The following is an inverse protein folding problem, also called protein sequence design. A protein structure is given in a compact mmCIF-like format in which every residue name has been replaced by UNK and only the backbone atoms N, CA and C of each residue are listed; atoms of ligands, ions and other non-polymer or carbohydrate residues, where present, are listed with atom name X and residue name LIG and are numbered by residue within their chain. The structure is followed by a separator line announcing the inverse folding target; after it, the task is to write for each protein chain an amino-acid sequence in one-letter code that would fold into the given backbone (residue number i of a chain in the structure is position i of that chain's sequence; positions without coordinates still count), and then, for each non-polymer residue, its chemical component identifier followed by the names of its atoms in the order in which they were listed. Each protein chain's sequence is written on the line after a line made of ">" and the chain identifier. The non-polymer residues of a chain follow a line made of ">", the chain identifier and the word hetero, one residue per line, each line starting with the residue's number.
data_IF_278904587775
#
_entry.id   IF_278904587775
#
_cell.length_a   1.000
_cell.length_b   1.000
_cell.length_c   1.000
_cell.angle_alpha   90.00
_cell.angle_beta   90.00
_cell.angle_gamma   90.00
#
_symmetry.space_group_name_H-M   'P 1'
#
loop_
_entity.id
_entity.type
_entity.pdbx_description
1 polymer ?
#
# COMPACT_ATOMS: atom_id res chain seq x y z
N UNK A 1 -8.91 -10.27 -23.52
CA UNK A 1 -9.23 -10.36 -22.59
C UNK A 1 -10.65 -9.99 -22.52
N UNK A 2 -11.45 -10.36 -21.44
CA UNK A 2 -12.82 -10.24 -20.66
C UNK A 2 -12.93 -8.90 -19.77
N UNK A 3 -13.41 -8.05 -20.60
CA UNK A 3 -13.42 -6.62 -19.00
C UNK A 3 -14.97 -7.35 -17.82
N UNK A 4 -15.71 -7.98 -18.48
CA UNK A 4 -16.55 -8.66 -17.07
C UNK A 4 -15.63 -9.78 -16.03
N UNK A 5 -14.92 -10.57 -16.27
CA UNK A 5 -14.02 -11.29 -15.67
C UNK A 5 -12.98 -9.94 -15.08
N UNK A 6 -12.80 -9.48 -15.54
CA UNK A 6 -11.58 -8.08 -14.66
C UNK A 6 -12.15 -7.19 -13.83
N UNK A 7 -13.77 -6.89 -14.44
CA UNK A 7 -14.51 -6.28 -12.91
C UNK A 7 -14.81 -6.82 -12.44
N UNK A 8 -15.10 -8.14 -11.92
CA UNK A 8 -15.30 -9.35 -10.66
C UNK A 8 -14.09 -9.17 -9.95
N UNK A 9 -12.73 -9.70 -10.52
CA UNK A 9 -11.47 -9.53 -9.80
C UNK A 9 -11.37 -8.29 -9.05
N UNK A 10 -11.79 -6.85 -9.23
CA UNK A 10 -11.36 -5.45 -9.15
C UNK A 10 -12.48 -5.45 -8.25
N UNK A 11 -13.34 -5.77 -8.44
CA UNK A 11 -14.60 -5.63 -7.08
C UNK A 11 -14.04 -6.68 -5.48
N UNK A 12 -13.41 -7.96 -5.71
CA UNK A 12 -13.08 -8.45 -5.20
C UNK A 12 -11.93 -7.83 -4.26
N UNK A 13 -10.86 -7.51 -4.83
CA UNK A 13 -10.23 -6.95 -4.29
C UNK A 13 -10.48 -5.60 -3.54
N UNK A 14 -11.23 -4.72 -4.23
CA UNK A 14 -11.72 -3.20 -3.54
C UNK A 14 -12.22 -4.09 -2.38
N UNK A 15 -13.08 -5.01 -2.14
CA UNK A 15 -13.74 -5.52 -0.75
C UNK A 15 -12.88 -5.74 0.17
N UNK A 16 -12.10 -6.77 -0.50
CA UNK A 16 -10.81 -7.17 0.81
C UNK A 16 -9.80 -6.40 1.24
N UNK A 17 -9.77 -5.50 0.32
CA UNK A 17 -8.52 -4.14 0.70
C UNK A 17 -9.10 -3.10 1.53
N UNK A 18 -10.44 -2.76 0.92
CA UNK A 18 -11.01 -1.47 1.54
C UNK A 18 -11.36 -1.27 3.16
N UNK A 19 -11.28 -2.45 3.65
CA UNK A 19 -11.96 -2.75 5.32
C UNK A 19 -10.09 -2.52 5.90
N UNK A 20 -8.74 -3.01 5.15
CA UNK A 20 -7.92 -3.30 5.89
C UNK A 20 -6.92 -1.61 5.47
N UNK A 21 -7.24 -1.23 4.67
CA UNK A 21 -6.92 0.10 4.30
C UNK A 21 -7.40 1.33 5.37
N UNK A 22 -8.85 1.38 5.32
CA UNK A 22 -9.02 2.09 6.67
C UNK A 22 -8.92 1.08 7.84
N UNK A 23 -8.82 0.11 8.59
CA UNK A 23 -7.65 0.14 9.77
C UNK A 23 -6.29 0.79 9.37
N UNK A 24 -5.88 0.56 8.65
CA UNK A 24 -4.39 0.75 8.58
C UNK A 24 -4.54 2.77 8.83
N UNK A 25 -5.30 3.08 8.32
CA UNK A 25 -5.91 4.39 8.67
C UNK A 25 -6.18 4.99 9.72
N UNK A 26 -7.24 4.52 10.57
CA UNK A 26 -8.23 5.01 11.67
C UNK A 26 -7.13 4.10 12.71
N UNK A 27 -6.73 2.99 12.59
CA UNK A 27 -5.61 2.55 14.10
C UNK A 27 -4.53 3.09 13.70
N UNK A 28 -3.91 4.34 14.29
CA UNK A 28 -2.37 4.64 14.06
C UNK A 28 -1.42 3.12 15.37
N UNK A 29 -1.14 2.94 14.97
CA UNK A 29 0.11 2.19 15.44
C UNK A 29 0.23 1.53 16.49
N UNK A 30 -0.83 0.60 17.18
CA UNK A 30 -0.67 0.00 18.31
C UNK A 30 0.88 -1.14 18.52
N UNK A 31 0.83 -1.47 17.09
CA UNK A 31 2.18 -2.15 16.78
C UNK A 31 2.54 -1.86 15.42
N UNK A 32 3.59 -2.11 15.35
CA UNK A 32 4.77 -2.31 13.88
C UNK A 32 4.75 -2.92 13.20
N UNK A 33 4.89 -4.17 13.83
CA UNK A 33 4.67 -5.55 13.09
C UNK A 33 3.63 -5.46 12.88
N UNK A 34 2.39 -5.70 13.21
CA UNK A 34 0.90 -5.76 12.57
C UNK A 34 0.66 -4.89 11.75
N UNK A 35 1.28 -3.44 11.64
CA UNK A 35 1.24 -2.67 10.15
C UNK A 35 2.15 -3.12 9.39
N UNK A 36 3.19 -3.39 9.20
CA UNK A 36 4.20 -4.14 8.04
C UNK A 36 3.04 -5.24 7.84
N UNK A 37 2.75 -5.96 8.81
CA UNK A 37 2.14 -7.81 8.05
C UNK A 37 0.97 -7.07 7.43
N UNK A 38 0.21 -6.34 7.95
CA UNK A 38 -0.47 -5.77 6.79
C UNK A 38 -0.96 -4.76 5.37
N UNK A 39 0.23 -3.83 5.70
CA UNK A 39 1.17 -3.28 4.56
C UNK A 39 1.29 -4.51 3.79
N UNK A 40 2.00 -5.50 3.91
CA UNK A 40 3.13 -6.56 3.10
C UNK A 40 1.45 -7.04 2.45
N UNK A 41 0.62 -7.49 3.50
CA UNK A 41 -0.59 -8.65 2.74
C UNK A 41 -1.89 -7.51 1.78
N UNK A 42 -1.90 -6.85 1.94
CA UNK A 42 -2.43 -5.64 1.59
C UNK A 42 -1.86 -5.00 -0.15
N UNK A 43 -0.40 -4.93 0.03
CA UNK A 43 0.38 -5.04 -1.32
C UNK A 43 0.50 -5.74 -2.03
N UNK A 44 0.22 -7.07 -1.43
CA UNK A 44 0.87 -8.82 -2.24
C UNK A 44 -0.25 -8.91 -2.93
N UNK A 45 -1.83 -8.51 -2.35
CA UNK A 45 -2.99 -8.14 -3.11
C UNK A 45 -2.92 -7.29 -4.26
N UNK A 46 -2.35 -5.89 -3.82
CA UNK A 46 -2.63 -4.97 -5.23
C UNK A 46 -1.95 -5.42 -6.45
N UNK A 47 -0.49 -5.98 -6.24
CA UNK A 47 0.38 -5.47 -6.88
C UNK A 47 -0.20 -7.55 -7.69
N UNK A 48 -0.57 -8.38 -7.29
CA UNK A 48 -1.09 -9.82 -7.56
C UNK A 48 -1.86 -9.10 -8.87
N UNK A 49 -2.65 -8.38 -8.66
CA UNK A 49 -2.90 -7.95 -10.23
C UNK A 49 -2.04 -6.88 -10.63
N UNK A 50 -1.79 -7.49 -11.76
CA UNK A 50 -1.16 -6.33 -12.88
C UNK A 50 -2.38 -5.59 -13.17
N UNK A 51 -2.39 -4.24 -12.56
CA UNK A 51 -3.53 -3.05 -12.91
C UNK A 51 -3.12 -3.34 -14.94
N UNK A 52 -4.27 -3.19 -15.26
CA UNK A 52 -4.33 -2.83 -16.50
C UNK A 52 -4.36 -1.36 -16.89
N UNK A 53 -3.03 -0.58 -16.03
CA UNK A 53 -2.67 0.79 -16.41
C UNK A 53 -2.70 1.13 -17.34
N UNK A 54 -2.77 0.31 -18.73
CA UNK A 54 -2.15 0.39 -20.27
C UNK A 54 -3.84 0.14 -20.96
N UNK A 55 -5.04 -0.32 -20.54
CA UNK A 55 -6.13 -0.13 -21.31
C UNK A 55 -6.98 0.53 -20.70
N UNK A 56 -6.91 2.06 -21.26
CA UNK A 56 -7.81 3.10 -21.63
C UNK A 56 -8.89 2.47 -21.13
N UNK A 57 -10.03 1.08 -22.39
CA UNK A 57 -10.86 0.58 -22.58
C UNK A 57 -11.52 0.21 -21.59
N UNK A 58 -10.66 -0.45 -20.57
CA UNK A 58 -11.23 -1.25 -19.05
C UNK A 58 -11.73 0.12 -18.28
N UNK A 59 -11.02 0.51 -18.13
CA UNK A 59 -11.02 2.45 -17.58
C UNK A 59 -12.51 2.72 -17.31
N UNK A 60 -12.81 3.09 -19.16
CA UNK A 60 -14.35 3.99 -19.85
C UNK A 60 -14.94 2.50 -19.30
N UNK A 61 -14.49 1.40 -19.62
CA UNK A 61 -16.04 0.55 -19.27
C UNK A 61 -15.98 0.52 -17.86
N UNK A 62 -14.92 0.19 -16.58
CA UNK A 62 -15.52 0.33 -15.41
C UNK A 62 -16.08 1.86 -15.26
N UNK A 63 -15.80 3.06 -15.53
CA UNK A 63 -16.65 4.21 -15.09
C UNK A 63 -17.97 4.23 -15.68
N UNK A 64 -17.97 3.72 -17.01
CA UNK A 64 -19.76 3.44 -17.70
C UNK A 64 -20.51 2.20 -16.30
N UNK A 65 -20.14 1.54 -16.04
CA UNK A 65 -20.39 0.06 -15.34
C UNK A 65 -20.69 0.36 -13.95
N UNK A 66 -19.85 1.05 -12.98
CA UNK A 66 -20.00 1.21 -11.76
C UNK A 66 -18.70 2.48 -11.57
N UNK A 67 -19.58 3.58 -11.36
CA UNK A 67 -18.31 4.73 -11.36
C UNK A 67 -17.35 4.72 -10.00
N UNK A 68 -18.67 4.25 -8.81
CA UNK A 68 -18.39 4.53 -7.24
C UNK A 68 -17.11 3.66 -6.99
N UNK A 69 -17.18 2.22 -7.87
CA UNK A 69 -16.39 1.38 -8.02
C UNK A 69 -15.07 1.79 -8.17
N UNK A 70 -15.03 2.61 -9.67
CA UNK A 70 -13.73 3.22 -9.84
C UNK A 70 -13.07 4.13 -8.69
N UNK A 71 -13.91 5.37 -8.59
CA UNK A 71 -13.11 5.88 -7.16
C UNK A 71 -13.03 5.45 -6.43
N UNK A 72 -13.31 3.72 -5.57
CA UNK A 72 -13.11 3.42 -4.47
C UNK A 72 -11.77 2.91 -4.86
N UNK A 73 -11.64 2.02 -5.89
CA UNK A 73 -10.52 1.44 -6.57
C UNK A 73 -9.56 2.85 -6.27
N UNK A 74 -9.29 4.04 -7.26
CA UNK A 74 -8.45 4.94 -7.46
C UNK A 74 -8.22 5.40 -5.44
N UNK A 75 -8.83 5.40 -5.12
CA UNK A 75 -8.30 6.01 -3.68
C UNK A 75 -7.67 5.14 -2.46
N UNK A 76 -7.88 3.68 -2.89
CA UNK A 76 -7.18 3.05 -2.16
C UNK A 76 -5.55 2.72 -2.43
N UNK A 77 -6.20 3.07 -4.31
CA UNK A 77 -4.45 2.60 -5.12
C UNK A 77 -3.32 3.85 -3.93
N UNK A 78 -4.37 5.10 -3.79
CA UNK A 78 -3.51 6.26 -3.54
C UNK A 78 -2.98 5.89 -2.17
N UNK A 79 -4.06 5.31 -1.52
CA UNK A 79 -3.96 5.45 -0.19
C UNK A 79 -2.47 3.96 0.48
N UNK A 80 -2.40 3.12 -0.36
CA UNK A 80 -1.15 2.55 -0.35
C UNK A 80 -0.13 2.47 -1.45
N UNK A 81 0.34 3.59 -1.62
CA UNK A 81 1.29 3.97 -2.47
C UNK A 81 1.46 5.62 -1.69
N UNK A 82 0.69 6.24 -0.58
CA UNK A 82 1.53 7.05 0.30
C UNK A 82 1.62 6.06 1.41
N UNK A 83 1.28 5.00 1.89
CA UNK A 83 1.48 4.16 3.05
C UNK A 83 2.96 3.72 2.66
N UNK A 84 2.97 3.10 1.58
CA UNK A 84 4.54 2.06 0.71
C UNK A 84 5.66 3.34 1.00
N UNK A 85 5.43 5.09 0.83
CA UNK A 85 6.07 5.88 0.89
C UNK A 85 6.67 6.34 2.17
N UNK A 86 5.44 6.24 3.45
CA UNK A 86 5.55 6.14 4.96
C UNK A 86 6.92 5.02 5.33
N UNK A 87 6.55 3.98 5.06
CA UNK A 87 7.36 3.07 5.33
C UNK A 87 8.84 3.42 4.60
N UNK A 88 9.38 3.47 3.56
CA UNK A 88 10.53 3.70 3.22
C UNK A 88 11.04 4.83 3.63
N UNK A 89 10.53 5.84 4.17
CA UNK A 89 10.92 7.34 5.50
C UNK A 89 11.30 6.80 6.37
N UNK A 90 10.54 6.08 6.55
CA UNK A 90 10.51 5.37 8.47
C UNK A 90 12.02 4.60 8.81
N UNK A 91 11.98 3.34 7.64
CA UNK A 91 13.45 2.42 7.18
C UNK A 91 14.50 3.53 7.27
N UNK A 92 14.52 4.82 6.38
CA UNK A 92 15.30 5.09 6.10
C UNK A 92 16.17 6.08 7.20
N UNK A 93 15.46 6.69 8.43
CA UNK A 93 15.38 7.49 9.54
C UNK A 93 15.88 6.55 10.16
N UNK A 94 15.32 5.13 10.51
CA UNK A 94 15.95 4.24 11.92
C UNK A 94 17.42 3.92 11.37
N UNK A 95 17.79 3.68 9.90
CA UNK A 95 19.19 3.58 9.49
C UNK A 95 19.97 4.45 9.87
N UNK A 96 19.88 5.41 9.63
CA UNK A 96 20.07 6.62 9.90
C UNK A 96 20.33 6.94 11.25
N UNK A 97 20.12 6.73 12.29
CA UNK A 97 19.58 6.82 13.79
C UNK A 97 20.78 5.61 14.14
N UNK A 98 20.48 4.51 13.70
CA UNK A 98 21.48 3.37 13.82
C UNK A 98 22.80 3.57 13.67
N UNK A 99 23.02 4.08 12.38
CA UNK A 99 24.24 4.51 12.02
C UNK A 99 24.94 5.72 12.60
N UNK A 100 24.78 6.83 13.09
CA UNK A 100 24.77 7.76 14.23
C UNK A 100 25.06 6.84 15.34
N UNK A 101 24.65 6.17 16.27
CA UNK A 101 24.21 5.51 16.98
C UNK A 101 26.06 4.60 17.08
N UNK A 102 26.10 4.00 16.02
CA UNK A 102 26.90 3.08 15.85
C UNK A 102 28.48 3.97 15.69
N UNK A 103 28.74 5.34 14.99
CA UNK A 103 29.61 6.70 15.52
C UNK A 103 30.38 6.67 16.43
N UNK A 104 28.83 7.12 17.79
CA UNK A 104 29.47 7.15 18.99
C UNK A 104 30.13 6.69 19.83
N UNK A 105 29.24 5.35 19.73
CA UNK A 105 30.36 4.15 20.56
C UNK A 105 31.42 3.74 20.29
N UNK A 106 31.63 4.16 18.93
CA UNK A 106 33.30 3.89 18.36
C UNK A 106 34.28 5.01 18.67
N UNK A 107 33.52 5.81 18.90
CA UNK A 107 34.14 7.23 19.34
C UNK A 107 34.58 7.16 21.45
N UNK A 108 33.60 6.57 21.93
CA UNK A 108 34.12 6.47 23.41
C UNK A 108 34.95 5.25 23.65
N UNK A 109 35.16 4.02 22.46
CA UNK A 109 36.12 2.96 22.66
C UNK A 109 37.97 3.83 22.37
N UNK A 110 37.44 4.59 21.51
CA UNK A 110 39.16 5.45 21.26
C UNK A 110 39.66 6.34 22.42
N UNK A 111 38.73 6.80 23.39
CA UNK A 111 39.43 7.30 24.22
C UNK A 111 39.39 6.64 25.97
#
# INVERSE_FOLDING_TARGET
>A
MNNESNFDKLKDIVETLDEMVSSLIADDYENLDTFLSNHSWCMDRFMSWNFPTESLDFFEYVVERDINQYIRYRELSAALIAISNTIDHFDAQQNMYAAIAAKSLNKEKLH
#
